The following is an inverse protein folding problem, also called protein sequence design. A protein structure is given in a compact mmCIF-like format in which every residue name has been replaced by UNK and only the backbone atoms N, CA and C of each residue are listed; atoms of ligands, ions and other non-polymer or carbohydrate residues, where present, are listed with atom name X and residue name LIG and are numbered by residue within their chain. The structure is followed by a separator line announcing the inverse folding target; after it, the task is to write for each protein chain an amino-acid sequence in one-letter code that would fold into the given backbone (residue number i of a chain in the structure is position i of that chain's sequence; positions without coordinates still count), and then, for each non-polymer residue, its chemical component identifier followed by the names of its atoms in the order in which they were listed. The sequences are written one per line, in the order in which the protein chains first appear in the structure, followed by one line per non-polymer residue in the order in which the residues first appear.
data_IF_275180023466
#
_entry.id   IF_275180023466
#
_cell.length_a   1.000
_cell.length_b   1.000
_cell.length_c   1.000
_cell.angle_alpha   90.00
_cell.angle_beta   90.00
_cell.angle_gamma   90.00
#
_symmetry.space_group_name_H-M   'P 1'
#
loop_
_entity.id
_entity.type
_entity.pdbx_description
1 polymer ?
#
# COMPACT_ATOMS: atom_id res chain seq x y z
N UNK A 1 -18.65 28.90 -10.08
CA UNK A 1 -19.03 27.78 -10.57
C UNK A 1 -17.59 26.79 -10.06
N UNK A 2 -16.50 27.03 -10.37
CA UNK A 2 -15.52 26.02 -10.11
C UNK A 2 -15.44 25.67 -8.29
N UNK A 3 -15.79 26.74 -7.73
CA UNK A 3 -14.98 26.50 -5.80
C UNK A 3 -15.71 25.75 -5.41
N UNK A 4 -17.32 24.68 -5.66
CA UNK A 4 -18.35 24.09 -5.24
C UNK A 4 -18.03 22.21 -4.87
N UNK A 5 -17.07 22.42 -6.42
CA UNK A 5 -16.62 20.80 -7.23
C UNK A 5 -15.98 20.49 -5.97
N UNK A 6 -14.81 20.90 -5.33
CA UNK A 6 -13.51 21.26 -4.44
C UNK A 6 -13.89 20.91 -2.86
N UNK A 7 -15.45 20.50 -2.66
CA UNK A 7 -16.11 20.64 -1.35
C UNK A 7 -16.96 19.38 -1.52
N UNK A 8 -17.33 19.24 -2.41
CA UNK A 8 -18.14 17.88 -2.43
C UNK A 8 -17.24 16.10 -1.83
N UNK A 9 -15.91 16.70 -2.79
CA UNK A 9 -15.14 15.30 -2.45
C UNK A 9 -13.96 15.30 -1.30
N UNK A 10 -14.18 16.92 -0.50
CA UNK A 10 -13.46 16.51 0.61
C UNK A 10 -14.69 15.91 1.93
N UNK A 11 -15.79 16.08 1.37
CA UNK A 11 -16.67 15.01 2.47
C UNK A 11 -17.44 13.76 1.71
N UNK A 12 -16.49 13.59 0.48
CA UNK A 12 -17.20 12.26 0.05
C UNK A 12 -16.05 11.08 0.62
N UNK A 13 -15.17 11.49 1.43
CA UNK A 13 -13.74 10.56 1.94
C UNK A 13 -13.03 10.20 0.57
N UNK A 14 -13.18 10.46 -0.54
CA UNK A 14 -12.45 10.58 -1.63
C UNK A 14 -10.69 11.26 -1.67
N UNK A 15 -10.90 12.27 -0.63
CA UNK A 15 -9.49 13.05 -0.57
C UNK A 15 -8.87 12.25 -0.09
N UNK A 16 -7.94 11.33 -0.72
CA UNK A 16 -7.11 10.53 -0.49
C UNK A 16 -5.43 10.96 -0.54
N UNK A 17 -5.36 12.28 1.15
CA UNK A 17 -4.63 13.02 1.58
C UNK A 17 -2.93 12.22 1.84
N UNK A 18 -3.56 10.98 1.69
CA UNK A 18 -1.87 10.34 2.72
C UNK A 18 -1.75 9.56 1.51
N UNK A 19 -1.16 10.07 0.03
CA UNK A 19 -0.74 8.67 -0.74
C UNK A 19 1.06 9.05 -0.03
N UNK A 20 1.13 7.91 0.74
CA UNK A 20 2.13 7.35 0.78
C UNK A 20 3.30 6.48 -0.45
N UNK A 21 4.97 7.46 -0.80
CA UNK A 21 5.38 6.42 -1.34
C UNK A 21 6.47 5.66 -0.73
N UNK A 22 6.89 4.96 -1.33
CA UNK A 22 7.80 4.24 -0.55
C UNK A 22 9.06 4.48 0.50
N UNK A 23 9.62 5.83 0.46
CA UNK A 23 10.32 6.58 0.87
C UNK A 23 9.29 6.99 2.44
N UNK A 24 8.34 7.19 1.96
CA UNK A 24 7.35 7.99 3.44
C UNK A 24 6.95 6.90 4.22
N UNK A 25 6.22 5.56 3.43
CA UNK A 25 6.40 4.59 4.31
C UNK A 25 7.02 4.10 5.64
N UNK A 26 8.69 3.80 4.68
CA UNK A 26 9.52 2.91 4.90
C UNK A 26 9.91 4.18 6.83
N UNK A 27 10.11 5.76 6.52
CA UNK A 27 10.48 6.67 7.47
C UNK A 27 9.40 6.82 8.49
N UNK A 28 8.19 6.46 8.21
CA UNK A 28 6.76 6.53 9.17
C UNK A 28 6.96 4.99 9.73
N UNK A 29 7.59 4.30 9.21
CA UNK A 29 7.53 2.50 9.99
C UNK A 29 8.73 2.93 11.17
N UNK A 30 9.91 3.34 10.50
CA UNK A 30 11.49 3.76 11.41
C UNK A 30 11.18 4.72 12.65
N UNK A 31 10.41 5.39 12.19
CA UNK A 31 9.77 6.55 13.06
C UNK A 31 9.34 5.81 14.28
N UNK A 32 8.38 4.95 13.61
CA UNK A 32 7.21 4.02 15.22
C UNK A 32 8.22 2.93 15.65
N UNK A 33 8.90 3.17 15.01
CA UNK A 33 10.39 1.87 16.26
C UNK A 33 10.34 0.14 15.51
N UNK A 34 9.67 0.14 14.48
CA UNK A 34 9.65 -1.05 13.22
C UNK A 34 11.18 -1.39 12.93
N UNK A 35 11.42 -2.21 12.53
CA UNK A 35 12.77 -2.96 12.25
C UNK A 35 12.76 -3.89 10.89
N UNK A 36 13.41 -3.69 10.51
CA UNK A 36 13.73 -5.24 9.17
C UNK A 36 12.53 -4.50 8.13
N UNK A 37 12.78 -3.02 7.97
CA UNK A 37 12.15 -2.52 6.86
C UNK A 37 12.07 -3.43 5.31
N UNK A 38 11.37 -4.12 4.51
CA UNK A 38 11.65 -4.12 3.56
C UNK A 38 10.96 -4.58 2.35
N UNK A 39 10.84 -3.56 0.96
CA UNK A 39 9.95 -3.98 0.07
C UNK A 39 9.85 -5.49 -0.13
N UNK A 40 8.46 -5.87 -0.78
CA UNK A 40 8.10 -6.82 -1.12
C UNK A 40 7.22 -6.57 -2.36
N UNK A 41 6.80 -7.98 -2.90
CA UNK A 41 5.55 -7.61 -3.89
C UNK A 41 4.46 -8.35 -3.83
N UNK A 42 3.68 -8.33 -4.85
CA UNK A 42 2.48 -9.12 -4.45
C UNK A 42 2.86 -10.53 -4.87
N UNK A 43 3.74 -11.04 -4.77
CA UNK A 43 4.29 -12.84 -5.05
C UNK A 43 5.03 -12.96 -3.66
N UNK A 44 5.89 -12.54 -3.58
CA UNK A 44 7.07 -12.43 -2.37
C UNK A 44 6.83 -11.71 -0.94
N UNK A 45 7.00 -12.56 0.24
CA UNK A 45 6.74 -12.27 1.51
C UNK A 45 7.60 -12.99 2.73
N UNK A 46 8.07 -12.78 3.59
CA UNK A 46 8.95 -13.27 4.23
C UNK A 46 8.00 -14.75 5.01
N UNK A 47 6.68 -14.86 4.88
CA UNK A 47 6.08 -15.57 4.56
C UNK A 47 5.96 -16.87 3.60
N UNK A 48 6.67 -18.20 3.37
CA UNK A 48 6.93 -18.92 2.17
C UNK A 48 5.77 -19.30 1.98
N UNK A 49 5.59 -19.58 0.37
CA UNK A 49 4.03 -20.15 -0.87
C UNK A 49 3.20 -18.90 -0.47
N UNK A 50 4.05 -17.40 -0.39
CA UNK A 50 2.62 -16.74 -0.02
C UNK A 50 1.95 -16.40 -1.45
N UNK A 51 2.53 -16.53 -2.65
CA UNK A 51 1.65 -16.43 -3.74
C UNK A 51 0.78 -17.63 -4.17
N UNK A 52 0.59 -19.13 -3.23
CA UNK A 52 -0.31 -19.42 -3.69
C UNK A 52 -1.79 -19.54 -3.24
N UNK A 53 -1.53 -18.15 -1.91
CA UNK A 53 -2.90 -17.85 -1.56
C UNK A 53 -3.65 -16.82 -2.24
N UNK A 54 -3.31 -16.38 -3.29
CA UNK A 54 -3.43 -15.48 -4.75
C UNK A 54 -4.36 -14.06 -3.62
N UNK A 55 -4.01 -13.62 -2.38
CA UNK A 55 -3.85 -12.88 -1.62
C UNK A 55 -3.87 -11.21 -2.97
N UNK A 56 -3.12 -10.84 -3.35
CA UNK A 56 -2.60 -9.73 -4.34
C UNK A 56 -2.58 -10.09 -5.69
N UNK A 57 -2.81 -11.30 -5.85
CA UNK A 57 -3.11 -12.05 -7.70
C UNK A 57 -4.56 -12.25 -7.88
N UNK A 58 -4.83 -11.59 -8.97
CA UNK A 58 -5.99 -12.53 -9.66
C UNK A 58 -6.28 -14.02 -10.07
N UNK A 59 -7.50 -14.70 -10.30
CA UNK A 59 -7.32 -16.11 -10.07
C UNK A 59 -6.43 -16.61 -11.71
N UNK A 60 -6.25 -15.70 -12.39
CA UNK A 60 -5.53 -15.88 -13.33
C UNK A 60 -4.00 -15.27 -13.17
N UNK A 61 -3.59 -15.29 -11.92
CA UNK A 61 -1.85 -15.02 -11.23
C UNK A 61 -1.34 -13.51 -11.71
N UNK A 62 -2.09 -12.78 -12.24
CA UNK A 62 -2.12 -10.94 -12.20
C UNK A 62 -2.07 -10.58 -11.72
N UNK A 63 -1.24 -9.57 -11.03
CA UNK A 63 -1.42 -8.83 -9.69
C UNK A 63 -2.38 -7.68 -9.83
N UNK A 64 -3.42 -7.88 -8.41
CA UNK A 64 -4.70 -7.21 -8.81
C UNK A 64 -4.41 -6.12 -8.88
N UNK A 65 -3.67 -4.66 -8.34
CA UNK A 65 -3.81 -4.16 -7.93
C UNK A 65 -2.21 -3.01 -8.78
N UNK A 66 -1.83 -3.27 -9.85
CA UNK A 66 -0.34 -2.80 -9.95
C UNK A 66 0.55 -1.87 -9.43
N UNK A 67 -0.37 -0.78 -8.81
CA UNK A 67 0.19 0.50 -8.25
C UNK A 67 0.23 0.94 -6.65
N UNK A 68 -0.11 -0.69 -6.02
CA UNK A 68 -0.11 -1.37 -4.95
C UNK A 68 1.35 -1.10 -4.53
N UNK A 69 1.79 -0.58 -3.10
CA UNK A 69 3.25 -0.88 -2.39
C UNK A 69 3.36 -1.95 -1.17
N UNK A 70 3.88 -3.03 -1.31
CA UNK A 70 4.37 -3.83 -0.66
C UNK A 70 4.90 -3.79 0.53
N UNK A 71 5.03 -3.64 1.56
CA UNK A 71 5.97 -2.97 2.57
C UNK A 71 5.59 -4.22 3.73
N UNK A 72 6.97 -5.05 4.54
CA UNK A 72 6.83 -5.59 5.49
C UNK A 72 8.12 -5.40 6.47
N UNK A 73 7.60 -5.40 8.08
CA UNK A 73 8.80 -4.89 8.91
C UNK A 73 8.06 -5.37 10.32
N UNK A 74 9.04 -5.49 11.02
CA UNK A 74 9.22 -6.26 12.63
C UNK A 74 9.03 -5.30 13.59
N UNK A 75 8.47 -5.47 14.78
CA UNK A 75 8.45 -4.65 15.68
C UNK A 75 8.68 -5.25 17.42
#
# INVERSE_FOLDING_TARGET
KQKYKDLEFANSGENHLWMYDDYSIKAALERSGFRNIKKQSATNSAFSEWAKYNFDLTPEGSVRKPDSIYVEAIK
#
